data_IF_965393468313
#
_entry.id   IF_965393468313
#
_cell.length_a   1.000
_cell.length_b   1.000
_cell.length_c   1.000
_cell.angle_alpha   90.00
_cell.angle_beta   90.00
_cell.angle_gamma   90.00
#
_symmetry.space_group_name_H-M   'P 1'
#
loop_
_entity.id
_entity.type
_entity.pdbx_description
1 polymer ?
#
# COMPACT_ATOMS: atom_id res chain seq x y z
N UNK A 1 4.49 -5.52 6.38
CA UNK A 1 3.33 -5.09 5.91
C UNK A 1 2.60 -5.85 5.03
N UNK A 2 1.55 -6.25 4.76
CA UNK A 2 0.72 -7.24 3.88
C UNK A 2 -0.13 -6.60 2.93
N UNK A 3 -0.38 -6.51 1.66
CA UNK A 3 -0.68 -6.10 0.57
C UNK A 3 -2.02 -6.42 0.87
N UNK A 4 -2.82 -8.00 1.10
CA UNK A 4 -3.96 -7.92 1.04
C UNK A 4 -5.20 -7.41 2.35
N UNK A 5 -4.26 -7.06 3.34
CA UNK A 5 -5.10 -6.33 4.44
C UNK A 5 -5.00 -5.05 4.30
N UNK A 6 -4.30 -4.17 3.69
CA UNK A 6 -4.20 -2.66 3.14
C UNK A 6 -5.19 -2.46 2.12
N UNK A 7 -5.64 -4.00 0.65
CA UNK A 7 -6.53 -3.77 0.25
C UNK A 7 -8.14 -3.89 0.78
N UNK A 8 -8.18 -4.51 2.22
CA UNK A 8 -9.13 -5.06 2.76
C UNK A 8 -9.71 -3.21 3.62
N UNK A 9 -8.45 -2.40 3.96
CA UNK A 9 -9.14 -1.39 4.59
C UNK A 9 -9.82 -0.30 3.70
N UNK A 10 -10.55 0.47 4.33
CA UNK A 10 -11.44 1.79 3.99
C UNK A 10 -10.12 2.71 3.12
N UNK A 11 -10.52 3.73 2.06
CA UNK A 11 -9.93 4.49 1.82
C UNK A 11 -9.44 5.57 2.29
N UNK A 12 -9.84 5.88 3.26
CA UNK A 12 -9.83 6.39 4.29
C UNK A 12 -8.40 6.66 4.99
N UNK A 13 -8.83 5.06 5.77
CA UNK A 13 -7.76 4.35 6.68
C UNK A 13 -6.10 4.37 6.29
N UNK A 14 -6.15 4.18 4.20
CA UNK A 14 -5.48 4.06 3.93
C UNK A 14 -4.94 5.68 3.56
N UNK A 15 -5.21 6.39 3.40
CA UNK A 15 -4.87 8.25 3.01
C UNK A 15 -4.31 8.28 4.73
N UNK A 16 -5.22 8.12 5.91
CA UNK A 16 -4.51 8.14 7.04
C UNK A 16 -2.88 7.74 7.28
N UNK A 17 -2.52 6.33 6.85
CA UNK A 17 -1.88 5.43 7.09
C UNK A 17 -0.76 6.24 6.49
N UNK A 18 -1.09 6.63 5.12
CA UNK A 18 0.02 6.74 3.95
C UNK A 18 0.36 8.95 4.56
N UNK A 19 -0.47 9.51 4.75
CA UNK A 19 -0.02 10.86 6.10
C UNK A 19 0.85 10.58 7.64
N UNK A 20 0.45 9.64 7.99
CA UNK A 20 1.73 9.12 9.46
C UNK A 20 2.49 8.72 8.73
N UNK A 21 3.22 8.23 7.53
CA UNK A 21 4.28 7.47 6.74
C UNK A 21 4.97 9.35 6.55
N UNK A 22 4.22 10.12 6.35
CA UNK A 22 5.03 11.46 5.93
C UNK A 22 4.82 11.16 4.20
N UNK A 23 3.81 10.44 3.69
CA UNK A 23 3.32 10.38 2.12
C UNK A 23 2.57 11.68 1.92
N UNK A 24 2.84 12.46 1.50
CA UNK A 24 1.99 14.02 1.28
C UNK A 24 1.17 13.25 0.11
N UNK A 25 -0.12 14.98 -0.93
CA UNK A 25 -0.85 14.78 -1.67
C UNK A 25 -1.49 13.57 -2.20
N UNK A 26 -1.79 12.46 -1.08
CA UNK A 26 -2.70 11.29 -1.70
C UNK A 26 -4.26 11.13 -1.62
N UNK A 27 -4.66 12.07 -0.99
CA UNK A 27 -5.96 12.21 -0.80
C UNK A 27 -6.71 12.48 -2.39
N UNK A 28 -5.98 12.64 -3.75
CA UNK A 28 -6.73 12.62 -4.92
C UNK A 28 -5.98 11.44 -6.06
N UNK A 29 -4.99 10.87 -4.98
CA UNK A 29 -4.49 9.56 -5.65
C UNK A 29 -5.44 8.65 -5.39
N UNK A 30 -5.39 6.90 -6.66
CA UNK A 30 -6.12 5.93 -6.47
C UNK A 30 -5.72 5.27 -5.38
N UNK A 31 -6.93 4.89 -4.75
CA UNK A 31 -6.17 3.53 -3.39
C UNK A 31 -5.07 2.64 -3.47
N UNK A 32 -5.09 2.31 -4.96
CA UNK A 32 -3.84 0.99 -5.28
C UNK A 32 -2.45 1.93 -5.08
N UNK A 33 -2.23 3.18 -6.11
CA UNK A 33 -1.30 4.24 -5.87
C UNK A 33 -0.89 4.31 -4.71
N UNK A 34 -2.01 4.91 -3.57
CA UNK A 34 -1.55 5.05 -1.96
C UNK A 34 -0.91 3.66 -1.56
N UNK A 35 -1.76 2.81 -2.01
CA UNK A 35 -1.06 1.39 -0.90
C UNK A 35 0.30 1.00 -1.50
N UNK A 36 0.56 1.39 -2.56
CA UNK A 36 1.57 1.02 -3.07
C UNK A 36 2.91 2.44 -2.54
N UNK A 37 2.82 3.37 -2.82
CA UNK A 37 3.77 4.23 -2.11
C UNK A 37 3.81 3.96 -0.67
N UNK A 38 3.05 3.22 0.46
CA UNK A 38 3.14 3.20 1.77
C UNK A 38 3.78 1.79 1.97
N UNK A 39 3.85 0.52 1.20
CA UNK A 39 4.65 0.06 1.03
C UNK A 39 6.11 -0.19 0.59
N UNK A 40 6.07 0.62 -0.77
CA UNK A 40 7.35 1.25 -0.80
C UNK A 40 8.46 1.93 0.22
N UNK A 41 7.55 2.87 1.15
CA UNK A 41 8.39 3.56 2.36
C UNK A 41 8.51 2.70 3.17
N UNK A 42 7.50 1.75 4.02
CA UNK A 42 7.95 0.73 4.78
C UNK A 42 9.26 -0.49 4.34
N UNK A 43 9.31 -0.57 2.85
CA UNK A 43 10.23 -1.56 2.49
C UNK A 43 11.79 -1.22 2.57
N UNK A 44 11.98 0.33 2.57
CA UNK A 44 13.08 1.42 2.10
C UNK A 44 13.44 1.44 3.83
N UNK A 45 12.47 1.54 4.39
CA UNK A 45 13.21 1.25 5.91
C UNK A 45 13.81 0.20 6.69
N UNK A 46 13.78 -1.05 5.55
CA UNK A 46 14.46 -1.91 6.09
C UNK A 46 13.27 -2.77 6.43
N UNK A 47 11.94 -2.60 6.63
CA UNK A 47 10.70 -3.62 7.15
C UNK A 47 10.41 -4.38 5.97
N UNK A 48 9.57 -5.36 6.42
CA UNK A 48 9.48 -6.75 5.33
C UNK A 48 7.90 -6.89 4.65
N UNK A 49 8.02 -6.71 3.26
CA UNK A 49 6.54 -6.80 2.90
C UNK A 49 6.13 -7.93 2.55
N UNK A 50 4.73 -8.65 2.45
CA UNK A 50 4.04 -9.73 2.04
C UNK A 50 3.29 -9.83 1.07
N UNK A 51 3.09 -10.36 0.25
CA UNK A 51 1.50 -10.51 -0.60
C UNK A 51 1.24 -11.75 -0.80
N UNK A 52 -0.09 -11.96 -1.40
CA UNK A 52 -0.63 -12.82 -1.56
C UNK A 52 -1.47 -13.00 -2.90
N UNK A 53 -1.77 -14.18 -3.91
CA UNK A 53 -2.49 -14.07 -4.94
C UNK A 53 -2.46 -15.28 -5.74
N UNK A 54 -3.54 -15.48 -6.67
CA UNK A 54 -3.51 -16.65 -7.75
C UNK A 54 -2.67 -16.38 -8.86
N UNK A 55 -1.55 -17.17 -8.97
CA UNK A 55 -0.22 -17.53 -9.98
C UNK A 55 -1.17 -17.52 -11.53
N UNK A 56 -0.88 -16.44 -12.35
CA UNK A 56 -1.30 -16.61 -13.66
C UNK A 56 -0.43 -16.41 -14.44
N UNK A 57 -0.16 -17.89 -15.28
CA UNK A 57 1.25 -17.61 -16.48
C UNK A 57 0.67 -16.70 -17.94
N UNK A 58 1.00 -15.74 -18.55
CA UNK A 58 1.02 -15.37 -19.67
C UNK A 58 1.43 -16.24 -20.82
N UNK A 59 0.86 -16.11 -21.98
CA UNK A 59 1.24 -16.25 -23.20
C UNK A 59 2.29 -15.89 -23.85
#
# INVERSE_FOLDING_TARGET
>A
MNLTDLKKRPAEAIIELAESMGLENMARSRKQDVIFSILKAHARNGEEISGDGVLEILQ
#
